data_IF_127474923807
#
_entry.id   IF_127474923807
#
_cell.length_a   1.000
_cell.length_b   1.000
_cell.length_c   1.000
_cell.angle_alpha   90.00
_cell.angle_beta   90.00
_cell.angle_gamma   90.00
#
_symmetry.space_group_name_H-M   'P 1'
#
loop_
_entity.id
_entity.type
_entity.pdbx_description
1 polymer ?
#
# COMPACT_ATOMS: atom_id res chain seq x y z
N UNK A 1 0.28 -2.87 -21.86
CA UNK A 1 0.25 -1.35 -20.90
C UNK A 1 0.79 0.00 -21.45
N UNK A 2 -0.11 0.45 -21.81
CA UNK A 2 0.26 1.88 -21.61
C UNK A 2 1.30 2.46 -20.29
N UNK A 3 1.91 4.03 -20.82
CA UNK A 3 2.93 4.41 -19.67
C UNK A 3 1.20 5.22 -19.52
N UNK A 4 1.30 4.96 -17.57
CA UNK A 4 0.48 6.03 -17.05
C UNK A 4 1.27 7.26 -16.68
N UNK A 5 0.69 8.90 -16.88
CA UNK A 5 0.59 9.83 -16.82
C UNK A 5 -0.25 10.57 -15.81
N UNK A 6 0.41 11.17 -14.56
CA UNK A 6 -0.68 11.80 -13.94
C UNK A 6 -0.12 13.47 -13.52
N UNK A 7 -1.30 13.93 -14.08
CA UNK A 7 -0.59 15.92 -13.85
C UNK A 7 -1.63 16.29 -12.61
N UNK A 8 -1.33 17.27 -11.52
CA UNK A 8 -1.98 18.61 -11.03
C UNK A 8 -1.34 19.85 -11.48
N UNK A 9 -2.94 20.28 -12.09
CA UNK A 9 -2.72 21.29 -12.20
C UNK A 9 -1.75 21.77 -13.94
N UNK A 10 -1.53 20.91 -14.82
CA UNK A 10 -0.95 20.44 -15.91
C UNK A 10 0.51 20.44 -15.39
N UNK A 11 0.72 20.44 -14.38
CA UNK A 11 2.33 19.94 -13.95
C UNK A 11 2.60 17.88 -13.51
N UNK A 12 3.00 17.59 -14.83
CA UNK A 12 3.60 15.74 -14.37
C UNK A 12 3.89 15.81 -13.11
N UNK A 13 3.37 15.22 -12.35
CA UNK A 13 3.74 14.28 -11.02
C UNK A 13 4.25 12.79 -11.41
N UNK A 14 3.67 11.92 -12.26
CA UNK A 14 3.98 11.18 -12.22
C UNK A 14 3.90 10.53 -13.55
N UNK A 15 5.33 9.72 -14.25
CA UNK A 15 5.08 8.85 -15.40
C UNK A 15 5.30 7.20 -15.37
N UNK A 16 4.72 6.66 -15.73
CA UNK A 16 5.17 4.84 -15.23
C UNK A 16 4.19 4.14 -15.81
N UNK A 17 5.07 2.76 -16.08
CA UNK A 17 4.35 2.19 -16.33
C UNK A 17 3.83 0.96 -15.24
N UNK A 18 4.07 1.30 -13.72
CA UNK A 18 3.69 0.69 -13.00
C UNK A 18 2.44 1.03 -12.71
N UNK A 19 1.16 0.02 -12.43
CA UNK A 19 -0.17 0.37 -11.92
C UNK A 19 -0.12 0.87 -10.89
N UNK A 20 0.52 -0.01 -9.69
CA UNK A 20 0.44 0.84 -8.00
C UNK A 20 1.13 2.33 -7.84
N UNK A 21 2.48 2.40 -8.94
CA UNK A 21 2.95 3.35 -8.72
C UNK A 21 1.55 5.13 -9.17
N UNK A 22 1.53 4.65 -10.39
CA UNK A 22 0.05 5.35 -10.79
C UNK A 22 -0.72 5.95 -10.10
N UNK A 23 -1.36 4.55 -9.53
CA UNK A 23 -2.53 4.69 -8.51
C UNK A 23 -1.72 5.55 -6.70
N UNK A 24 -0.78 5.61 -6.83
CA UNK A 24 0.12 6.17 -5.24
C UNK A 24 -0.15 7.95 -5.71
N UNK A 25 0.66 8.03 -6.67
CA UNK A 25 0.58 9.16 -7.60
C UNK A 25 -0.97 10.35 -7.60
N UNK A 26 -2.14 9.54 -8.11
CA UNK A 26 -3.34 9.84 -7.83
C UNK A 26 -3.68 10.13 -6.81
N UNK A 27 -3.81 9.05 -5.80
CA UNK A 27 -4.16 9.45 -4.75
C UNK A 27 -3.68 10.91 -3.88
N UNK A 28 -2.13 10.84 -4.31
CA UNK A 28 -1.86 12.23 -3.93
C UNK A 28 -2.12 13.25 -4.23
N UNK A 29 -2.37 13.46 -5.57
CA UNK A 29 -2.60 14.04 -6.21
C UNK A 29 -4.22 14.77 -6.35
N UNK A 30 -5.01 13.93 -6.40
CA UNK A 30 -6.26 13.98 -5.47
C UNK A 30 -6.79 14.38 -4.73
N UNK A 31 -5.68 14.55 -3.54
CA UNK A 31 -6.07 15.21 -2.15
C UNK A 31 -5.05 16.50 -1.97
N UNK A 32 -4.84 17.52 -3.13
CA UNK A 32 -3.57 18.26 -3.13
C UNK A 32 -4.61 19.53 -2.31
N UNK A 33 -4.51 19.75 -1.38
CA UNK A 33 -4.97 21.26 -0.43
C UNK A 33 -5.16 22.30 -1.16
N UNK A 34 -4.62 23.03 -1.84
CA UNK A 34 -3.35 23.87 -2.60
C UNK A 34 -4.18 23.83 -3.79
N UNK A 35 -4.07 23.01 -4.18
CA UNK A 35 -4.59 22.83 -5.86
C UNK A 35 -6.14 22.58 -5.73
N UNK A 36 -6.96 22.30 -4.78
CA UNK A 36 -8.23 22.43 -4.45
C UNK A 36 -8.67 23.99 -4.26
N UNK A 37 -8.04 24.67 -3.26
CA UNK A 37 -8.38 26.03 -3.08
C UNK A 37 -8.74 26.42 -4.13
N UNK A 38 -7.82 26.26 -5.43
CA UNK A 38 -8.12 26.88 -6.58
C UNK A 38 -8.83 26.89 -7.55
N UNK A 39 -9.36 25.85 -7.10
CA UNK A 39 -10.21 24.81 -8.40
C UNK A 39 -9.15 24.60 -9.74
N UNK A 40 -8.25 24.07 -8.96
CA UNK A 40 -7.72 23.28 -10.20
C UNK A 40 -7.77 22.04 -10.31
N UNK A 41 -7.27 21.10 -11.56
CA UNK A 41 -7.47 19.87 -11.83
C UNK A 41 -6.61 18.53 -11.83
N UNK A 42 -6.87 17.90 -11.65
CA UNK A 42 -6.38 16.26 -11.61
C UNK A 42 -6.73 15.76 -12.80
N UNK A 43 -5.58 15.19 -13.67
CA UNK A 43 -6.03 14.01 -14.72
C UNK A 43 -5.13 13.12 -15.13
N UNK A 44 -5.43 12.03 -14.77
CA UNK A 44 -4.42 10.89 -15.30
C UNK A 44 -5.22 9.81 -16.90
N UNK A 45 -3.80 9.74 -17.56
CA UNK A 45 -3.56 9.17 -18.70
C UNK A 45 -3.02 7.69 -18.58
N UNK A 46 -3.56 7.42 -19.76
CA UNK A 46 -2.87 5.77 -19.90
C UNK A 46 -2.74 5.64 -21.43
N UNK A 47 -1.42 5.60 -21.91
CA UNK A 47 -0.90 6.12 -23.27
C UNK A 47 -1.28 7.48 -23.65
N UNK A 48 -2.54 7.57 -25.07
CA UNK A 48 -2.83 8.54 -25.66
C UNK A 48 -4.66 8.94 -25.16
N UNK A 49 -4.87 7.78 -24.18
CA UNK A 49 -6.34 8.12 -23.88
C UNK A 49 -6.14 8.50 -22.23
N UNK A 50 -7.53 9.70 -22.01
CA UNK A 50 -7.50 10.45 -20.94
C UNK A 50 -8.13 9.59 -19.77
N UNK A 51 -7.97 8.70 -18.83
CA UNK A 51 -8.58 8.01 -18.33
C UNK A 51 -9.85 8.27 -16.87
N UNK A 52 -9.56 9.76 -16.50
CA UNK A 52 -10.24 10.76 -15.78
C UNK A 52 -9.73 12.14 -15.73
N UNK A 53 -10.49 12.80 -15.24
CA UNK A 53 -9.99 14.35 -14.76
C UNK A 53 -11.24 14.33 -13.69
N UNK A 54 -10.63 15.45 -12.90
CA UNK A 54 -11.27 15.40 -11.49
C UNK A 54 -10.87 16.84 -10.93
N UNK A 55 -11.69 17.67 -10.19
CA UNK A 55 -11.03 18.40 -9.12
C UNK A 55 -10.51 17.72 -7.69
N UNK A 56 -9.28 18.13 -7.19
CA UNK A 56 -8.89 17.43 -5.85
C UNK A 56 -10.14 17.92 -5.26
N UNK A 57 -10.00 17.37 -3.69
CA UNK A 57 -10.45 17.01 -2.15
C UNK A 57 -9.85 17.66 -1.33
N UNK A 58 -8.97 18.13 -0.64
CA UNK A 58 -8.25 18.66 0.51
C UNK A 58 -8.62 16.84 1.46
N UNK A 59 -7.38 16.29 1.61
CA UNK A 59 -7.57 15.61 2.69
C UNK A 59 -7.90 14.05 2.01
N UNK A 60 -8.72 14.01 0.87
CA UNK A 60 -9.21 12.70 0.47
C UNK A 60 -8.88 12.57 -0.31
N UNK A 61 -7.94 11.07 -0.40
CA UNK A 61 -7.25 10.29 -1.96
C UNK A 61 -8.81 10.11 -2.54
N UNK A 62 -8.76 10.45 -3.71
CA UNK A 62 -9.88 9.56 -4.40
C UNK A 62 -9.43 8.03 -5.05
N UNK A 63 -10.90 7.08 -5.10
CA UNK A 63 -10.04 6.07 -5.63
C UNK A 63 -9.11 5.85 -7.01
N UNK A 64 -9.00 4.89 -7.33
CA UNK A 64 -8.34 4.57 -8.73
C UNK A 64 -9.15 4.82 -9.72
N UNK A 65 -8.99 5.58 -10.99
CA UNK A 65 -10.47 5.98 -11.68
C UNK A 65 -10.52 4.46 -12.70
N UNK A 66 -9.53 3.64 -13.08
CA UNK A 66 -9.58 2.44 -13.46
C UNK A 66 -10.11 1.52 -13.14
N UNK A 67 -11.36 0.74 -12.88
CA UNK A 67 -11.65 -0.19 -12.79
C UNK A 67 -11.11 -1.41 -13.37
N UNK A 68 -10.72 -1.46 -14.39
CA UNK A 68 -9.95 -2.16 -15.10
C UNK A 68 -8.98 -3.13 -14.14
N UNK A 69 -8.02 -1.87 -13.70
CA UNK A 69 -6.74 -2.19 -12.93
C UNK A 69 -7.17 -2.54 -11.38
N UNK A 70 -5.94 -3.81 -11.00
CA UNK A 70 -6.10 -3.91 -9.45
C UNK A 70 -5.79 -2.89 -9.05
N UNK A 71 -6.67 -2.74 -7.60
CA UNK A 71 -6.23 -1.61 -6.72
C UNK A 71 -5.43 -2.07 -5.88
N UNK A 72 -3.96 -1.55 -5.80
CA UNK A 72 -3.65 -2.42 -4.42
C UNK A 72 -4.27 -2.02 -3.26
N UNK A 73 -4.37 -3.40 -2.78
CA UNK A 73 -5.07 -3.51 -1.02
C UNK A 73 -3.90 -4.31 -0.22
N UNK A 74 -4.92 -4.88 0.96
CA UNK A 74 -3.54 -4.88 2.06
C UNK A 74 -2.91 -6.57 1.67
N UNK A 75 -3.53 -6.81 0.75
CA UNK A 75 -2.33 -8.25 0.22
C UNK A 75 -1.46 -8.27 0.00
N UNK A 76 -1.32 -6.94 -1.01
CA UNK A 76 -0.06 -6.01 -1.58
C UNK A 76 0.82 -5.75 -0.88
N UNK A 77 0.09 -4.72 0.13
CA UNK A 77 0.93 -4.40 1.56
C UNK A 77 1.05 -5.89 1.81
N UNK A 78 0.71 -6.80 2.38
CA UNK A 78 1.20 -7.34 3.49
C UNK A 78 2.77 -8.41 2.64
N UNK A 79 2.11 -8.86 1.14
CA UNK A 79 3.37 -9.13 0.81
C UNK A 79 4.48 -8.42 0.46
N UNK A 80 4.36 -7.07 0.25
CA UNK A 80 5.83 -5.96 0.24
C UNK A 80 6.21 -5.74 1.35
N UNK A 81 5.22 -6.19 2.50
CA UNK A 81 6.21 -5.98 4.06
C UNK A 81 6.66 -6.93 4.33
N UNK A 82 6.55 -8.50 4.03
CA UNK A 82 6.93 -9.72 3.86
C UNK A 82 8.45 -9.96 3.60
N UNK A 83 8.33 -9.24 2.45
CA UNK A 83 9.68 -9.16 1.67
C UNK A 83 10.84 -8.18 1.78
N UNK A 84 10.48 -7.26 2.58
CA UNK A 84 11.26 -5.97 3.75
C UNK A 84 11.80 -6.65 4.70
N UNK A 85 10.82 -7.47 5.44
CA UNK A 85 11.12 -7.98 6.88
C UNK A 85 11.97 -9.04 6.60
N UNK A 86 11.54 -9.94 5.32
CA UNK A 86 12.55 -11.15 5.34
C UNK A 86 14.56 -10.27 4.86
N UNK A 87 14.37 -9.74 3.93
CA UNK A 87 15.69 -8.86 3.53
C UNK A 87 16.24 -8.42 5.01
N UNK A 88 15.79 -8.00 6.09
CA UNK A 88 16.22 -7.72 7.39
C UNK A 88 16.39 -8.89 8.28
N UNK A 89 16.15 -10.07 7.70
CA UNK A 89 16.58 -11.07 8.83
C UNK A 89 15.86 -11.59 9.54
N UNK A 90 14.43 -11.35 9.20
CA UNK A 90 13.27 -11.18 10.34
C UNK A 90 12.59 -12.56 9.02
N UNK A 91 12.65 -13.73 9.57
CA UNK A 91 12.14 -15.08 8.70
C UNK A 91 10.70 -15.43 9.59
N UNK A 92 10.05 -15.94 8.62
CA UNK A 92 8.69 -16.23 8.92
C UNK A 92 8.69 -16.87 10.93
N UNK A 93 9.59 -17.67 11.21
CA UNK A 93 9.68 -18.30 12.59
C UNK A 93 9.97 -17.35 13.50
N UNK A 94 10.61 -15.95 13.49
CA UNK A 94 11.09 -14.97 14.14
C UNK A 94 10.07 -14.04 14.12
N UNK A 95 9.10 -13.75 13.17
CA UNK A 95 8.07 -13.30 12.71
C UNK A 95 6.92 -13.76 13.79
N UNK A 96 6.78 -15.19 13.72
CA UNK A 96 5.44 -15.98 14.38
C UNK A 96 5.91 -15.98 15.92
N UNK A 97 7.68 -16.02 15.87
CA UNK A 97 8.05 -15.54 17.61
C UNK A 97 7.31 -14.37 18.09
N UNK A 98 7.73 -13.29 17.48
CA UNK A 98 7.43 -11.72 17.79
C UNK A 98 5.66 -11.89 18.48
N UNK A 99 4.83 -12.30 17.20
CA UNK A 99 3.49 -12.00 17.69
C UNK A 99 3.16 -12.77 18.58
N UNK A 100 3.48 -14.40 19.17
CA UNK A 100 3.25 -15.16 19.87
C UNK A 100 3.79 -14.27 21.62
N UNK A 101 4.99 -13.16 21.35
CA UNK A 101 5.34 -12.91 22.85
C UNK A 101 4.68 -11.41 23.11
N UNK A 102 4.19 -10.83 22.02
CA UNK A 102 3.31 -9.69 21.96
C UNK A 102 1.79 -9.90 22.42
N UNK A 103 1.40 -11.55 22.42
CA UNK A 103 0.54 -12.13 22.55
C UNK A 103 -0.65 -12.49 21.67
N UNK A 104 -0.63 -12.49 20.13
CA UNK A 104 -1.16 -12.75 19.06
C UNK A 104 -0.63 -14.50 18.62
N UNK A 105 -1.52 -15.43 18.94
CA UNK A 105 -0.86 -16.68 18.48
C UNK A 105 -0.83 -17.21 17.42
N UNK A 106 -0.09 -17.21 16.82
CA UNK A 106 0.04 -18.05 15.13
C UNK A 106 1.44 -19.00 15.29
N UNK A 107 1.44 -20.33 13.78
CA UNK A 107 2.54 -20.55 14.05
C UNK A 107 3.60 -20.73 12.85
N UNK A 108 2.48 -19.54 11.91
CA UNK A 108 3.68 -18.46 10.41
C UNK A 108 2.22 -17.52 10.23
N UNK A 109 3.19 -16.61 9.70
CA UNK A 109 2.75 -15.38 9.73
C UNK A 109 2.41 -15.32 8.21
N UNK A 110 3.26 -15.84 7.10
CA UNK A 110 3.16 -16.32 5.67
C UNK A 110 2.36 -17.00 5.59
N UNK A 111 1.56 -18.07 6.25
CA UNK A 111 0.24 -18.56 6.51
C UNK A 111 -0.98 -18.31 7.03
N UNK A 112 -0.68 -17.38 7.60
CA UNK A 112 -2.17 -16.97 8.54
C UNK A 112 -3.08 -15.99 7.67
N UNK A 113 -2.60 -16.17 5.82
CA UNK A 113 -3.69 -14.93 5.07
C UNK A 113 -3.58 -16.07 4.21
N UNK A 114 -3.33 -17.48 4.06
CA UNK A 114 -3.77 -18.50 3.82
C UNK A 114 -4.65 -19.33 3.89
N UNK A 115 -5.88 -19.31 3.28
CA UNK A 115 -7.27 -20.19 3.69
C UNK A 115 -7.38 -21.56 3.47
N UNK A 116 -8.00 -22.33 4.28
CA UNK A 116 -7.83 -24.56 3.89
C UNK A 116 -8.56 -24.93 2.45
N UNK A 117 -8.71 -23.90 1.65
CA UNK A 117 -9.39 -23.96 0.05
C UNK A 117 -8.02 -23.72 -0.82
N UNK A 118 -6.97 -23.20 -0.42
CA UNK A 118 -5.92 -22.57 -1.10
C UNK A 118 -5.90 -21.08 -1.57
N UNK A 119 -6.60 -20.75 -0.51
CA UNK A 119 -7.14 -19.20 -1.43
C UNK A 119 -6.39 -18.77 -0.32
N UNK A 120 -6.25 -17.05 -1.05
CA UNK A 120 -5.10 -16.19 -0.13
C UNK A 120 -6.67 -15.09 0.57
N UNK A 121 -6.33 -14.83 1.96
CA UNK A 121 -7.41 -14.19 2.69
C UNK A 121 -6.72 -12.60 3.11
N UNK A 122 -7.30 -11.82 2.75
CA UNK A 122 -6.85 -10.06 2.68
C UNK A 122 -6.45 -10.18 4.59
N UNK A 123 -5.13 -9.84 4.88
CA UNK A 123 -5.16 -9.30 6.28
C UNK A 123 -6.06 -8.12 6.71
N UNK A 124 -5.97 -7.85 7.74
CA UNK A 124 -6.57 -7.18 8.55
C UNK A 124 -5.75 -5.62 8.23
N UNK A 125 -5.88 -4.29 8.82
CA UNK A 125 -5.14 -3.33 8.88
C UNK A 125 -4.83 -3.45 10.65
N UNK A 126 -5.69 -4.30 11.35
CA UNK A 126 -5.22 -4.61 12.62
C UNK A 126 -3.99 -5.46 12.92
N UNK A 127 -3.72 -6.59 11.59
CA UNK A 127 -2.98 -7.60 11.65
C UNK A 127 -1.44 -7.04 11.53
N UNK A 128 -1.65 -5.71 10.75
CA UNK A 128 -0.08 -5.21 9.97
C UNK A 128 0.55 -4.30 11.35
N UNK A 129 -0.85 -3.51 11.80
CA UNK A 129 -0.30 -2.81 13.08
C UNK A 129 0.54 -3.67 14.15
N UNK A 130 -0.44 -4.60 14.49
CA UNK A 130 -0.07 -5.79 15.61
C UNK A 130 1.62 -6.35 14.65
N UNK A 131 1.27 -6.82 14.15
CA UNK A 131 2.90 -7.21 13.37
C UNK A 131 4.30 -6.53 13.47
N UNK A 132 3.60 -5.05 12.97
CA UNK A 132 4.99 -4.31 13.18
C UNK A 132 5.44 -4.01 14.84
N UNK A 133 4.42 -3.48 15.62
CA UNK A 133 4.46 -3.34 16.81
C UNK A 133 5.28 -4.45 17.82
N UNK A 134 4.74 -5.92 17.20
CA UNK A 134 5.81 -6.88 17.54
C UNK A 134 6.71 -6.92 17.30
N UNK A 135 7.43 -6.87 16.06
CA UNK A 135 8.94 -6.67 15.55
C UNK A 135 9.83 -5.24 16.16
N UNK A 136 8.87 -4.48 16.57
CA UNK A 136 9.67 -3.27 17.01
C UNK A 136 9.65 -3.67 18.21
N UNK A 137 8.86 -3.89 19.25
CA UNK A 137 9.38 -4.68 20.45
C UNK A 137 10.35 -5.75 20.54
N UNK A 138 10.64 -6.22 19.80
CA UNK A 138 11.44 -7.64 19.81
C UNK A 138 12.53 -6.89 19.74
N UNK A 139 12.43 -6.06 18.48
CA UNK A 139 13.95 -5.37 18.53
C UNK A 139 14.19 -4.71 19.66
N UNK A 140 13.76 -3.91 20.15
CA UNK A 140 14.00 -2.70 21.73
C UNK A 140 14.60 -3.86 22.50
N UNK A 141 14.32 -5.07 22.61
CA UNK A 141 14.50 -5.93 23.77
C UNK A 141 15.95 -6.19 23.55
N UNK A 142 15.86 -6.62 22.23
CA UNK A 142 17.20 -7.43 21.68
C UNK A 142 18.58 -6.26 21.77
N UNK A 143 18.12 -4.76 21.67
CA UNK A 143 19.19 -3.96 21.88
C UNK A 143 19.25 -3.22 23.29
N UNK A 144 18.84 -4.10 24.41
CA UNK A 144 18.72 -3.39 25.23
C UNK A 144 19.55 -4.71 26.26
N UNK A 145 19.86 -5.64 25.95
CA UNK A 145 20.45 -7.14 26.37
C UNK A 145 22.15 -6.74 25.71
#
# INVERSE_FOLDING_TARGET
MGEFRIYLDDELQCATTSPVLAQAAWHRASRDGRVAEKGGWVRAYEGEVTVAEMHPEPRVGHAWPDGRDHQADLRDVWDSLLRVLDQQGLDDQILASALNNFGLKTTSVQASVQDELGGRTVPSAAELVVLLDAVHQERRRASEV
#
